data_IF_672101586134
#
_entry.id   IF_672101586134
#
_cell.length_a   1.000
_cell.length_b   1.000
_cell.length_c   1.000
_cell.angle_alpha   90.00
_cell.angle_beta   90.00
_cell.angle_gamma   90.00
#
_symmetry.space_group_name_H-M   'P 1'
#
loop_
_entity.id
_entity.type
_entity.pdbx_description
1 polymer ?
#
# COMPACT_ATOMS: atom_id res chain seq x y z
N UNK A 1 26.27 9.76 2.54
CA UNK A 1 25.49 8.63 3.57
C UNK A 1 24.81 8.50 3.07
N UNK A 2 24.56 7.42 2.79
CA UNK A 2 23.17 6.81 2.30
C UNK A 2 22.20 6.94 2.80
N UNK A 3 20.66 7.17 2.38
CA UNK A 3 19.78 7.15 3.25
C UNK A 3 19.11 5.81 3.00
N UNK A 4 19.58 4.93 3.52
CA UNK A 4 19.32 3.25 2.95
C UNK A 4 17.62 3.08 3.52
N UNK A 5 16.72 3.14 2.99
CA UNK A 5 15.45 2.35 3.23
C UNK A 5 14.62 3.02 4.04
N UNK A 6 14.42 4.25 3.94
CA UNK A 6 13.31 5.21 4.77
C UNK A 6 12.12 4.64 3.73
N UNK A 7 11.07 3.93 3.83
CA UNK A 7 9.90 3.77 3.49
C UNK A 7 8.78 5.35 3.51
N UNK A 8 9.03 6.13 4.46
CA UNK A 8 7.99 7.14 4.64
C UNK A 8 7.51 8.07 3.30
N UNK A 9 5.92 7.83 3.02
CA UNK A 9 5.87 8.91 2.04
C UNK A 9 4.57 8.59 1.31
N UNK A 10 4.14 9.23 0.17
CA UNK A 10 2.85 9.00 -0.74
C UNK A 10 2.72 7.73 -1.37
N UNK A 11 2.24 6.70 -1.20
CA UNK A 11 2.20 5.63 -2.29
C UNK A 11 0.60 5.98 -2.68
N UNK A 12 0.62 5.44 -4.08
CA UNK A 12 -0.78 5.02 -5.06
C UNK A 12 -1.01 3.30 -4.72
N UNK A 13 -2.00 2.85 -4.48
CA UNK A 13 -2.33 1.60 -4.99
C UNK A 13 -3.53 1.29 -5.31
N UNK A 14 -3.45 0.23 -6.29
CA UNK A 14 -4.52 -0.31 -7.23
C UNK A 14 -5.44 -1.24 -6.76
N UNK A 15 -6.39 -0.35 -6.25
CA UNK A 15 -7.86 -1.49 -5.17
C UNK A 15 -8.76 -1.83 -6.41
N UNK A 16 -8.38 -2.26 -7.96
CA UNK A 16 -9.07 -3.02 -8.75
C UNK A 16 -10.47 -2.21 -9.25
N UNK A 17 -11.47 -2.80 -8.73
CA UNK A 17 -12.97 -2.04 -9.08
C UNK A 17 -13.19 -0.60 -8.27
N UNK A 18 -12.44 -0.55 -7.27
CA UNK A 18 -12.59 0.99 -6.61
C UNK A 18 -11.88 1.79 -6.79
N UNK A 19 -11.05 1.92 -7.79
CA UNK A 19 -9.68 2.46 -8.28
C UNK A 19 -8.71 2.74 -7.60
N UNK A 20 -7.85 3.65 -7.58
CA UNK A 20 -6.65 4.02 -7.13
C UNK A 20 -6.66 4.27 -5.68
N UNK A 21 -6.15 4.51 -4.73
CA UNK A 21 -6.43 4.74 -3.54
C UNK A 21 -4.82 5.52 -3.01
N UNK A 22 -4.88 6.82 -2.80
CA UNK A 22 -3.76 7.21 -1.84
C UNK A 22 -3.57 6.85 -0.61
N UNK A 23 -2.14 6.20 -0.01
CA UNK A 23 -2.10 6.31 1.07
C UNK A 23 -0.75 6.50 1.64
N UNK A 24 -0.19 7.06 3.23
CA UNK A 24 0.86 7.57 3.65
C UNK A 24 1.25 5.98 4.60
N UNK A 25 2.91 6.29 4.24
CA UNK A 25 3.49 5.08 4.99
C UNK A 25 4.34 5.85 5.91
N UNK A 26 3.92 5.47 6.95
CA UNK A 26 4.94 5.45 8.00
C UNK A 26 5.85 4.80 8.83
N UNK A 27 7.35 5.11 8.71
CA UNK A 27 8.26 3.75 9.17
C UNK A 27 8.83 4.47 10.32
N UNK A 28 8.46 3.54 11.73
CA UNK A 28 9.55 3.66 13.04
C UNK A 28 9.98 2.76 13.41
N UNK A 29 11.17 2.59 12.81
CA UNK A 29 12.46 1.71 12.76
C UNK A 29 11.96 0.02 11.76
N UNK A 30 11.58 -0.86 12.22
CA UNK A 30 11.24 -1.47 11.54
C UNK A 30 9.50 -1.63 11.58
N UNK A 31 8.71 -1.02 12.12
CA UNK A 31 7.64 -0.98 12.12
C UNK A 31 7.12 -0.17 11.23
N UNK A 32 5.64 -0.84 10.06
CA UNK A 32 4.79 0.41 9.38
C UNK A 32 3.79 0.38 9.39
N UNK A 33 3.47 1.72 8.99
CA UNK A 33 2.03 1.88 9.21
C UNK A 33 1.52 2.15 7.84
N UNK A 34 0.66 1.67 6.72
CA UNK A 34 -0.17 2.75 6.16
C UNK A 34 -1.69 3.08 6.41
N UNK A 35 -1.49 4.02 6.15
CA UNK A 35 -2.83 4.97 6.29
C UNK A 35 -3.76 5.40 5.26
N UNK A 36 -4.93 5.31 4.99
CA UNK A 36 -5.69 5.62 3.73
C UNK A 36 -5.72 7.63 3.70
N UNK A 37 -5.19 8.02 2.98
CA UNK A 37 -5.55 9.54 2.95
C UNK A 37 -6.66 9.61 2.20
N UNK A 38 -6.76 8.88 0.81
CA UNK A 38 -7.89 8.23 -0.02
C UNK A 38 -8.79 7.02 0.83
N UNK A 39 -9.83 7.08 1.03
CA UNK A 39 -10.25 5.50 0.81
C UNK A 39 -11.84 5.35 0.53
N UNK A 40 -12.28 3.96 0.40
CA UNK A 40 -13.80 3.61 0.03
C UNK A 40 -14.97 3.46 0.47
N UNK A 41 -15.68 2.68 0.50
CA UNK A 41 -16.72 2.27 1.18
C UNK A 41 -16.40 1.35 2.54
N UNK A 42 -15.54 0.58 2.14
CA UNK A 42 -14.83 -0.27 3.38
C UNK A 42 -14.00 0.25 4.19
N UNK A 43 -12.88 0.60 4.29
CA UNK A 43 -12.19 1.31 4.86
C UNK A 43 -11.93 2.91 4.51
N UNK A 44 -12.43 3.84 5.06
CA UNK A 44 -12.49 5.38 4.75
C UNK A 44 -10.84 5.68 5.11
N UNK A 45 -10.86 6.99 4.33
CA UNK A 45 -9.65 8.13 4.35
C UNK A 45 -9.42 8.19 5.62
N UNK A 46 -8.08 8.08 6.76
CA UNK A 46 -7.87 8.32 7.98
C UNK A 46 -7.57 7.13 8.66
N UNK A 47 -8.04 6.24 7.94
CA UNK A 47 -8.08 4.93 8.75
C UNK A 47 -6.79 4.39 8.57
N UNK A 48 -5.95 3.30 9.72
CA UNK A 48 -5.20 2.71 8.94
C UNK A 48 -5.55 1.10 8.54
N UNK A 49 -4.86 0.89 7.02
CA UNK A 49 -5.38 0.01 6.10
C UNK A 49 -4.17 -1.32 6.27
N UNK A 50 -3.01 -1.43 6.78
CA UNK A 50 -2.34 -2.02 7.10
C UNK A 50 -0.83 -1.68 8.12
N UNK A 51 -0.68 -2.47 8.92
CA UNK A 51 0.09 -2.66 10.02
C UNK A 51 1.10 -3.97 9.61
N UNK A 52 2.56 -3.63 9.79
CA UNK A 52 3.31 -4.85 10.33
C UNK A 52 4.73 -4.23 10.47
N UNK A 53 5.52 -5.47 11.26
CA UNK A 53 6.98 -5.31 11.16
C UNK A 53 8.26 -5.87 10.04
N UNK A 54 8.69 -5.37 9.81
CA UNK A 54 9.71 -5.31 8.24
C UNK A 54 10.68 -6.63 9.38
N UNK A 55 11.22 -8.06 8.98
CA UNK A 55 12.13 -8.93 9.27
C UNK A 55 13.49 -8.26 8.37
N UNK A 56 14.61 -8.43 9.45
CA UNK A 56 15.86 -8.52 9.58
C UNK A 56 15.96 -8.91 8.38
N UNK A 57 17.05 -8.28 7.26
CA UNK A 57 17.44 -8.85 6.16
C UNK A 57 16.50 -9.43 4.82
N UNK A 58 15.51 -8.89 5.04
CA UNK A 58 14.71 -8.95 4.31
C UNK A 58 13.63 -8.65 3.39
N UNK A 59 12.81 -8.37 2.28
CA UNK A 59 12.01 -7.78 2.13
C UNK A 59 10.65 -7.84 2.40
N UNK A 60 10.16 -8.84 3.22
CA UNK A 60 9.22 -8.81 3.50
C UNK A 60 8.77 -8.22 4.88
N UNK A 61 7.68 -7.25 5.63
CA UNK A 61 6.86 -7.08 6.40
C UNK A 61 5.26 -8.23 6.73
N UNK A 62 5.75 -8.50 7.63
CA UNK A 62 4.66 -9.58 7.74
C UNK A 62 3.86 -8.33 8.90
N UNK A 63 2.61 -8.79 8.90
CA UNK A 63 1.53 -7.67 9.39
C UNK A 63 0.23 -8.21 9.25
N UNK A 64 -0.91 -6.96 9.07
CA UNK A 64 -2.70 -7.70 9.17
C UNK A 64 -2.77 -6.45 7.80
N UNK A 65 -3.96 -6.50 7.18
CA UNK A 65 -4.63 -5.51 6.56
C UNK A 65 -6.05 -5.31 7.78
N UNK A 66 -6.71 -4.34 7.41
CA UNK A 66 -7.84 -3.97 7.81
C UNK A 66 -8.79 -3.97 6.97
N UNK A 67 -9.97 -4.91 6.83
CA UNK A 67 -10.72 -5.37 5.90
C UNK A 67 -12.14 -4.82 6.83
N UNK A 68 -13.21 -4.33 6.23
CA UNK A 68 -14.95 -4.30 6.54
C UNK A 68 -15.66 -4.78 5.87
N UNK A 69 -16.98 -4.61 6.07
CA UNK A 69 -18.10 -4.37 5.02
C UNK A 69 -18.28 -3.00 4.58
N UNK A 70 -19.55 -2.99 3.64
CA UNK A 70 -19.49 -2.02 3.11
C UNK A 70 -20.14 -1.08 4.55
N UNK A 71 -19.94 0.43 4.17
CA UNK A 71 -19.83 1.53 5.13
C UNK A 71 -19.24 1.39 6.29
N UNK A 72 -17.66 0.88 6.52
CA UNK A 72 -16.82 0.19 7.84
C UNK A 72 -17.71 -0.55 8.44
N UNK A 73 -18.63 -1.32 8.35
CA UNK A 73 -18.98 -2.19 9.23
C UNK A 73 -18.33 -3.37 9.59
N UNK A 74 -18.08 -3.72 10.86
CA UNK A 74 -17.48 -5.26 11.72
C UNK A 74 -16.18 -5.02 11.30
N UNK A 75 -15.27 -4.00 11.29
CA UNK A 75 -13.38 -3.89 11.06
C UNK A 75 -13.15 -5.16 11.61
N UNK A 76 -12.25 -5.45 10.71
CA UNK A 76 -11.22 -6.50 11.34
C UNK A 76 -10.27 -6.72 10.87
N UNK A 77 -9.51 -6.98 11.42
CA UNK A 77 -7.87 -7.69 10.94
C UNK A 77 -7.63 -9.10 10.81
N UNK A 78 -6.85 -8.77 9.62
CA UNK A 78 -6.65 -10.09 8.67
C UNK A 78 -5.12 -9.95 8.46
N UNK A 79 -4.67 -11.74 8.26
CA UNK A 79 -2.99 -11.73 8.48
C UNK A 79 -2.33 -11.27 7.14
N UNK A 80 -1.64 -10.56 6.96
CA UNK A 80 -0.98 -10.21 5.39
C UNK A 80 0.75 -9.85 5.23
N UNK A 81 0.74 -9.91 3.87
CA UNK A 81 2.26 -9.50 3.66
C UNK A 81 2.62 -8.67 2.69
N UNK A 82 3.08 -7.66 3.31
CA UNK A 82 3.89 -7.05 2.09
C UNK A 82 5.37 -6.90 1.95
N UNK A 83 5.45 -7.21 0.48
CA UNK A 83 6.82 -7.59 0.18
C UNK A 83 7.81 -6.54 -1.13
N UNK A 84 8.45 -5.93 -0.15
CA UNK A 84 9.32 -4.88 -1.27
C UNK A 84 9.81 -5.48 -2.28
N UNK A 85 9.55 -4.81 -3.66
CA UNK A 85 10.18 -5.02 -4.52
C UNK A 85 11.16 -4.68 -4.86
N UNK A 86 10.94 -3.18 -4.91
CA UNK A 86 12.21 -2.05 -5.11
C UNK A 86 12.07 -0.84 -3.95
N UNK A 87 12.64 0.27 -4.27
CA UNK A 87 12.50 1.31 -3.19
C UNK A 87 11.42 2.18 -3.46
N UNK A 88 10.81 1.85 -4.47
CA UNK A 88 9.62 2.47 -4.68
C UNK A 88 7.96 2.26 -5.36
N UNK A 89 8.32 0.53 -5.40
CA UNK A 89 7.74 -0.37 -5.39
C UNK A 89 6.82 -1.40 -4.60
N UNK A 90 6.16 -1.64 -4.01
CA UNK A 90 5.79 -2.93 -3.25
C UNK A 90 4.67 -3.68 -3.84
N UNK A 91 4.08 -4.63 -3.22
CA UNK A 91 3.13 -6.10 -3.23
C UNK A 91 2.37 -6.03 -1.73
N UNK A 92 1.00 -6.01 -1.67
CA UNK A 92 0.32 -6.01 -0.43
C UNK A 92 -0.38 -7.35 -0.98
N UNK A 93 -0.08 -8.33 -0.10
CA UNK A 93 -0.95 -10.00 0.15
C UNK A 93 -1.59 -9.91 1.19
N UNK A 94 -2.70 -10.09 0.98
CA UNK A 94 -3.91 -10.81 2.13
C UNK A 94 -4.97 -11.91 2.22
N UNK A 95 -4.61 -12.18 0.33
CA UNK A 95 -5.42 -13.56 0.59
C UNK A 95 -4.61 -14.61 0.05
N UNK A 96 -4.36 -15.90 0.62
CA UNK A 96 -3.72 -17.02 0.01
C UNK A 96 -3.86 -17.10 -1.40
N UNK A 97 -3.26 -17.32 -2.75
CA UNK A 97 -3.11 -17.59 -3.95
C UNK A 97 -3.84 -16.27 -4.84
N UNK A 98 -3.91 -15.15 -4.00
CA UNK A 98 -4.20 -14.16 -4.75
C UNK A 98 -3.32 -13.21 -5.42
N UNK A 99 -3.12 -12.32 -6.58
CA UNK A 99 -2.17 -11.47 -7.25
C UNK A 99 -2.05 -10.76 -5.41
N UNK A 100 -1.27 -10.12 -5.56
CA UNK A 100 -1.15 -8.92 -4.37
C UNK A 100 -1.30 -7.74 -5.21
N UNK A 101 -1.88 -6.39 -4.46
CA UNK A 101 -1.80 -5.14 -4.78
C UNK A 101 -0.73 -4.52 -4.83
N UNK A 102 -0.28 -3.61 -6.00
CA UNK A 102 0.41 -3.15 -6.19
C UNK A 102 0.04 -1.44 -5.72
N UNK A 103 1.48 -1.67 -4.85
CA UNK A 103 1.55 0.05 -4.71
C UNK A 103 2.85 1.08 -5.41
N UNK A 104 2.51 2.10 -5.58
CA UNK A 104 4.22 3.02 -6.13
C UNK A 104 3.76 4.33 -5.40
N UNK A 105 5.35 4.36 -4.95
CA UNK A 105 5.83 5.65 -4.32
C UNK A 105 5.55 7.03 -4.91
N UNK A 106 4.92 7.81 -4.81
CA UNK A 106 5.03 9.16 -4.95
C UNK A 106 5.98 10.08 -5.15
N UNK A 107 6.45 10.23 -5.85
CA UNK A 107 7.56 11.51 -6.21
C UNK A 107 7.17 12.92 -6.21
N UNK A 108 7.07 13.79 -5.05
CA UNK A 108 6.77 15.24 -5.07
C UNK A 108 7.87 15.95 -5.39
N UNK A 109 7.57 16.89 -6.42
CA UNK A 109 9.07 17.41 -6.48
C UNK A 109 9.09 18.89 -6.05
N UNK A 110 10.46 19.42 -6.44
CA UNK A 110 10.46 20.68 -5.32
C UNK A 110 8.94 22.06 -5.68
N UNK A 111 8.46 21.88 -6.84
CA UNK A 111 7.68 22.81 -7.32
C UNK A 111 6.11 22.41 -6.77
N UNK A 112 5.70 21.49 -6.07
CA UNK A 112 4.88 20.49 -5.74
C UNK A 112 4.29 19.84 -6.69
N UNK A 113 4.56 19.72 -8.02
CA UNK A 113 3.80 18.48 -8.03
C UNK A 113 4.01 17.04 -8.25
N UNK A 114 3.57 16.14 -8.92
CA UNK A 114 3.70 15.13 -8.50
C UNK A 114 4.16 13.94 -9.82
N UNK A 115 5.27 13.21 -10.45
CA UNK A 115 5.39 12.48 -10.61
C UNK A 115 5.31 11.12 -10.61
N UNK A 116 3.85 10.73 -11.47
CA UNK A 116 3.59 9.17 -11.65
C UNK A 116 3.88 8.30 -12.74
N UNK A 117 4.82 7.23 -12.98
CA UNK A 117 3.91 6.57 -13.87
C UNK A 117 2.78 5.80 -13.81
N UNK A 118 1.98 6.24 -14.58
CA UNK A 118 0.46 5.97 -14.51
C UNK A 118 0.58 4.74 -15.25
N UNK A 119 -0.03 3.71 -14.09
CA UNK A 119 0.24 1.98 -14.89
C UNK A 119 0.12 1.71 -15.43
N UNK A 120 0.16 0.82 -16.84
CA UNK A 120 -0.11 0.09 -17.84
C UNK A 120 -0.91 -0.41 -18.03
N UNK A 121 -2.19 -0.62 -17.13
CA UNK A 121 -2.52 -1.75 -17.41
C UNK A 121 -4.08 -1.64 -18.73
N UNK A 122 -2.93 -2.18 -19.42
CA UNK A 122 -2.99 -2.46 -21.01
C UNK A 122 -4.24 -3.74 -20.45
N UNK A 123 -5.80 -3.58 -20.47
CA UNK A 123 -6.81 -4.48 -20.21
C UNK A 123 -6.68 -5.56 -21.83
N UNK A 124 -6.41 -6.92 -22.00
CA UNK A 124 -6.55 -7.65 -22.79
C UNK A 124 -7.50 -8.35 -22.19
N UNK A 125 -9.12 -7.71 -23.00
CA UNK A 125 -9.79 -8.09 -22.94
C UNK A 125 -9.57 -9.45 -23.87
N UNK A 126 -9.59 -10.99 -23.31
CA UNK A 126 -9.54 -12.15 -23.94
C UNK A 126 -11.24 -12.43 -24.11
N UNK A 127 -10.95 -12.17 -25.37
CA UNK A 127 -12.51 -12.91 -26.57
C UNK A 127 -12.81 -14.33 -26.32
#
# INVERSE_FOLDING_TARGET
GEKRGRMDGFWVGEYGTHGEELIYLTQEGNDLTLTKITGDENVPGGEITFRGTKMEHSNEVIGEVQIAQRFYKSPSWTPAKLILHSGDIFYLHWQPGRSGKKFQKLEICGDGSVEFEAPTTQYQLDA
#
